data_IF_410516454820
#
_entry.id   IF_410516454820
#
_cell.length_a   1.000
_cell.length_b   1.000
_cell.length_c   1.000
_cell.angle_alpha   90.00
_cell.angle_beta   90.00
_cell.angle_gamma   90.00
#
_symmetry.space_group_name_H-M   'P 1'
#
loop_
_entity.id
_entity.type
_entity.pdbx_description
1 polymer ?
#
# COMPACT_ATOMS: atom_id res chain seq x y z
N UNK A 1 1.37 10.96 3.61
CA UNK A 1 -0.22 9.77 4.26
C UNK A 1 0.25 8.16 2.91
N UNK A 2 -0.04 7.21 3.95
CA UNK A 2 0.54 5.96 3.95
C UNK A 2 -0.60 5.26 3.70
N UNK A 3 -1.18 3.89 3.15
CA UNK A 3 -1.70 3.37 3.42
C UNK A 3 -1.72 2.14 3.91
N UNK A 4 -2.21 1.85 4.80
CA UNK A 4 -2.10 0.11 5.88
C UNK A 4 -3.25 -0.67 5.06
N UNK A 5 -2.61 -2.04 5.05
CA UNK A 5 -3.16 -3.41 4.54
C UNK A 5 -3.77 -3.92 5.49
N UNK A 6 -3.15 -3.79 6.76
CA UNK A 6 -3.62 -4.77 7.71
C UNK A 6 -5.44 -4.79 8.33
N UNK A 7 -5.89 -5.69 8.70
CA UNK A 7 -7.43 -6.13 9.11
C UNK A 7 -7.95 -5.30 10.07
N UNK A 8 -6.86 -4.21 11.44
CA UNK A 8 -7.24 -4.55 12.59
C UNK A 8 -8.10 -3.06 12.70
N UNK A 9 -7.75 -2.13 11.76
CA UNK A 9 -9.07 -0.91 11.44
C UNK A 9 -9.89 -1.10 11.16
N UNK A 10 -10.47 -2.30 10.49
CA UNK A 10 -12.00 -2.90 10.15
C UNK A 10 -12.74 -3.34 10.77
N UNK A 11 -13.88 -3.48 11.25
CA UNK A 11 -14.98 -3.76 12.07
C UNK A 11 -14.82 -5.78 11.72
N UNK A 12 -15.78 -6.33 13.15
CA UNK A 12 -15.40 -7.69 12.82
C UNK A 12 -16.94 -8.34 11.99
N UNK A 13 -16.93 -9.11 11.68
CA UNK A 13 -18.11 -9.60 10.98
C UNK A 13 -19.32 -9.59 11.30
N UNK A 14 -19.59 -9.52 12.83
CA UNK A 14 -20.63 -9.40 13.53
C UNK A 14 -20.93 -7.64 13.55
N UNK A 15 -20.34 -6.64 13.15
CA UNK A 15 -20.53 -5.46 13.13
C UNK A 15 -19.63 -4.61 14.24
N UNK A 16 -19.45 -5.25 15.24
CA UNK A 16 -18.73 -5.14 16.51
C UNK A 16 -17.42 -4.26 16.23
N UNK A 17 -17.03 -3.20 16.83
CA UNK A 17 -15.66 -2.35 16.79
C UNK A 17 -14.30 -3.55 17.11
N UNK A 18 -13.60 -3.14 16.35
CA UNK A 18 -12.13 -3.76 16.72
C UNK A 18 -11.11 -3.24 17.44
N UNK A 19 -10.65 -4.00 18.60
CA UNK A 19 -9.45 -2.60 19.01
C UNK A 19 -8.55 -3.62 18.98
N UNK A 20 -7.90 -2.49 18.43
CA UNK A 20 -6.02 -2.81 18.02
C UNK A 20 -5.47 -3.37 19.07
N UNK A 21 -4.54 -5.04 19.17
CA UNK A 21 -3.69 -5.08 20.37
C UNK A 21 -2.37 -4.57 20.34
N UNK A 22 -2.25 -3.92 18.72
CA UNK A 22 -0.69 -3.84 18.19
C UNK A 22 -0.64 -2.74 17.22
N UNK A 23 0.62 -2.26 16.67
CA UNK A 23 0.90 -0.83 16.02
C UNK A 23 1.05 -1.35 14.33
N UNK A 24 1.35 -0.72 13.80
CA UNK A 24 1.55 -0.47 12.49
C UNK A 24 2.36 -1.12 11.88
N UNK A 25 2.81 -2.19 11.09
CA UNK A 25 4.05 -3.35 10.77
C UNK A 25 4.67 -2.78 9.55
N UNK A 26 5.56 -2.60 9.23
CA UNK A 26 6.44 -2.44 7.96
C UNK A 26 6.06 -3.25 6.79
N UNK A 27 5.70 -4.75 6.94
CA UNK A 27 5.19 -5.49 5.68
C UNK A 27 3.41 -4.99 5.70
N UNK A 28 2.35 -4.74 6.40
CA UNK A 28 1.54 -4.37 5.81
C UNK A 28 1.29 -2.54 5.00
N UNK A 29 2.75 -1.90 5.40
CA UNK A 29 2.65 -0.50 4.68
C UNK A 29 2.73 -0.46 2.94
N UNK A 30 1.17 -0.39 2.38
CA UNK A 30 1.16 -0.15 1.03
C UNK A 30 1.27 0.84 0.58
N UNK A 31 1.00 1.27 -1.06
CA UNK A 31 1.95 2.39 -1.14
C UNK A 31 0.03 3.12 -2.30
N UNK A 32 0.21 4.03 -2.64
CA UNK A 32 -1.13 4.80 -3.87
C UNK A 32 -0.82 4.09 -5.24
N UNK A 33 -1.85 4.13 -5.50
CA UNK A 33 -1.77 3.81 -7.35
C UNK A 33 -0.85 4.56 -8.23
N UNK A 34 -0.77 4.58 -8.86
CA UNK A 34 0.31 5.32 -10.00
C UNK A 34 -1.08 5.66 -11.01
N UNK A 35 -1.82 6.67 -10.93
CA UNK A 35 -2.95 6.90 -12.11
C UNK A 35 -2.03 7.62 -13.27
N UNK A 36 -1.77 6.46 -13.86
CA UNK A 36 -0.89 6.53 -15.51
C UNK A 36 -1.19 7.49 -16.60
N UNK A 37 -0.97 8.20 -17.13
CA UNK A 37 -1.34 9.33 -18.30
C UNK A 37 -0.67 8.37 -19.41
N UNK A 38 -1.62 9.14 -20.72
CA UNK A 38 -0.80 8.64 -22.07
C UNK A 38 0.22 9.73 -22.45
N UNK A 39 1.34 9.27 -23.12
CA UNK A 39 2.52 10.73 -23.36
C UNK A 39 3.78 9.77 -23.83
N UNK A 40 4.98 10.46 -23.36
CA UNK A 40 6.06 10.15 -23.36
C UNK A 40 6.45 9.52 -21.82
N UNK A 41 7.48 7.64 -22.62
CA UNK A 41 7.62 6.94 -21.51
C UNK A 41 8.37 7.04 -20.28
N UNK A 42 7.87 7.84 -19.69
CA UNK A 42 8.12 7.49 -17.73
C UNK A 42 7.98 7.06 -16.79
N UNK A 43 9.20 6.03 -16.39
CA UNK A 43 9.07 5.17 -15.61
C UNK A 43 9.77 5.51 -14.36
N UNK A 44 9.50 5.10 -13.45
CA UNK A 44 9.90 4.79 -12.03
C UNK A 44 9.98 3.81 -11.14
N UNK A 45 11.37 3.41 -10.72
CA UNK A 45 11.63 2.04 -10.53
C UNK A 45 11.99 2.23 -8.69
N UNK A 46 11.08 1.88 -8.18
CA UNK A 46 10.83 1.40 -6.55
C UNK A 46 11.27 0.18 -6.14
N UNK A 47 11.99 0.45 -4.89
CA UNK A 47 12.42 -0.80 -4.13
C UNK A 47 11.59 -1.35 -3.30
N UNK A 48 11.38 -2.42 -3.03
CA UNK A 48 10.08 -3.19 -2.34
C UNK A 48 10.85 -4.17 -1.04
N UNK A 49 10.07 -4.47 -0.32
CA UNK A 49 10.11 -5.54 0.64
C UNK A 49 10.84 -7.06 0.23
N UNK A 50 12.04 -7.53 0.89
CA UNK A 50 13.03 -8.68 0.11
C UNK A 50 13.83 -8.07 -1.04
N UNK A 51 13.84 -6.81 -1.55
CA UNK A 51 14.75 -6.08 -2.47
C UNK A 51 14.57 -6.25 -3.82
N UNK A 52 13.10 -6.23 -4.24
CA UNK A 52 12.58 -6.59 -5.79
C UNK A 52 12.44 -5.24 -6.01
N UNK A 53 12.51 -5.09 -7.38
CA UNK A 53 12.55 -4.12 -7.74
C UNK A 53 10.68 -3.64 -8.75
N UNK A 54 10.28 -2.92 -8.40
CA UNK A 54 8.28 -2.65 -8.76
C UNK A 54 8.66 -1.46 -9.95
N UNK A 55 8.61 -1.19 -10.94
CA UNK A 55 8.90 -0.29 -12.34
C UNK A 55 7.19 0.40 -11.91
N UNK A 56 7.13 1.69 -11.67
CA UNK A 56 6.25 2.47 -11.54
C UNK A 56 6.06 3.03 -12.89
N UNK A 57 4.79 3.05 -14.00
CA UNK A 57 4.96 3.76 -14.91
C UNK A 57 4.08 5.03 -14.43
N UNK A 58 4.15 5.89 -15.39
CA UNK A 58 3.95 7.58 -14.99
C UNK A 58 3.15 8.13 -15.93
N UNK A 59 3.92 8.04 -17.74
CA UNK A 59 3.45 7.86 -18.63
C UNK A 59 3.67 7.29 -19.53
#
# INVERSE_FOLDING_TARGET
MSVWHGDLHKRKPTGGKRKPYRGKRKFEQGSFPTETVLGEPKRKTERRRGGNLKVRVLS
#
